data_IF_086337928175
#
_entry.id   IF_086337928175
#
_cell.length_a   1.000
_cell.length_b   1.000
_cell.length_c   1.000
_cell.angle_alpha   90.00
_cell.angle_beta   90.00
_cell.angle_gamma   90.00
#
_symmetry.space_group_name_H-M   'P 1'
#
loop_
_entity.id
_entity.type
_entity.pdbx_description
1 polymer ?
#
# COMPACT_ATOMS: atom_id res chain seq x y z
N UNK A 1 -4.04 -11.83 15.59
CA UNK A 1 -3.86 -10.55 15.41
C UNK A 1 -4.83 -9.39 15.06
N UNK A 2 -5.35 -8.37 16.15
CA UNK A 2 -6.31 -7.95 15.28
C UNK A 2 -5.81 -7.17 13.85
N UNK A 3 -6.66 -7.24 12.92
CA UNK A 3 -6.88 -6.48 11.89
C UNK A 3 -6.23 -5.01 11.25
N UNK A 4 -6.50 -4.26 12.59
CA UNK A 4 -5.60 -2.89 12.63
C UNK A 4 -4.34 -2.84 12.96
N UNK A 5 -3.94 -3.68 14.12
CA UNK A 5 -2.53 -4.13 14.12
C UNK A 5 -1.24 -5.01 13.10
N UNK A 6 -2.28 -5.74 12.04
CA UNK A 6 -1.92 -5.89 11.10
C UNK A 6 -1.64 -5.05 9.87
N UNK A 7 -2.76 -4.96 9.62
CA UNK A 7 -2.01 -3.18 8.60
C UNK A 7 -1.17 -2.24 9.12
N UNK A 8 -1.23 -1.77 10.32
CA UNK A 8 0.10 -0.99 10.93
C UNK A 8 1.08 -1.47 10.78
N UNK A 9 1.23 -3.25 11.48
CA UNK A 9 2.33 -3.67 10.70
C UNK A 9 2.96 -4.08 9.71
N UNK A 10 1.83 -4.02 8.74
CA UNK A 10 2.51 -4.27 7.74
C UNK A 10 3.09 -2.83 7.04
N UNK A 11 1.89 -1.45 6.92
CA UNK A 11 3.11 -0.16 7.23
C UNK A 11 4.35 -0.04 7.58
N UNK A 12 4.59 -0.51 8.56
CA UNK A 12 5.81 -0.23 9.18
C UNK A 12 6.65 -0.98 8.68
N UNK A 13 6.60 -2.21 8.36
CA UNK A 13 7.51 -3.18 7.54
C UNK A 13 7.39 -2.55 5.85
N UNK A 14 7.09 -2.17 5.27
CA UNK A 14 7.04 -1.23 4.33
C UNK A 14 7.91 0.04 4.29
N UNK A 15 7.78 0.93 5.38
CA UNK A 15 8.16 1.97 5.63
C UNK A 15 9.89 1.68 6.11
N UNK A 16 9.89 0.83 6.43
CA UNK A 16 11.36 -0.36 6.66
C UNK A 16 11.89 -0.44 5.67
N UNK A 17 11.04 -1.41 4.57
CA UNK A 17 11.86 -1.48 3.05
C UNK A 17 11.97 0.15 2.62
N UNK A 18 11.38 0.65 2.40
CA UNK A 18 11.89 2.03 2.01
C UNK A 18 12.70 2.53 2.30
N UNK A 19 13.04 2.66 3.86
CA UNK A 19 14.67 3.38 4.74
C UNK A 19 15.68 2.32 4.16
N UNK A 20 15.70 1.43 3.75
CA UNK A 20 16.27 0.22 3.34
C UNK A 20 17.00 0.27 1.84
N UNK A 21 16.22 0.79 1.13
CA UNK A 21 16.30 0.82 0.03
C UNK A 21 17.09 2.28 -0.60
N UNK A 22 16.95 3.54 0.33
CA UNK A 22 17.05 4.98 0.82
C UNK A 22 18.82 4.83 1.06
N UNK A 23 18.83 3.89 2.08
CA UNK A 23 20.25 3.23 2.67
C UNK A 23 21.24 3.36 1.57
N UNK A 24 20.88 2.30 1.08
CA UNK A 24 21.68 1.64 0.01
C UNK A 24 21.96 2.30 -0.70
N UNK A 25 20.95 3.60 -1.38
CA UNK A 25 21.30 4.52 -2.45
C UNK A 25 21.94 5.29 -1.87
N UNK A 26 21.56 5.86 -0.36
CA UNK A 26 22.42 7.17 0.35
C UNK A 26 24.15 6.84 0.56
N UNK A 27 24.31 5.25 -0.01
CA UNK A 27 25.72 4.78 -0.36
C UNK A 27 26.71 5.27 -1.26
N UNK A 28 25.73 5.43 -2.23
CA UNK A 28 26.70 5.98 -3.73
C UNK A 28 26.39 7.91 -3.37
N UNK A 29 25.47 8.74 -2.50
CA UNK A 29 25.02 10.00 -3.35
C UNK A 29 23.84 9.95 -2.58
N UNK A 30 23.88 11.06 -1.36
CA UNK A 30 22.45 11.34 -0.46
C UNK A 30 21.60 12.13 -1.61
N UNK A 31 21.83 12.24 -2.61
CA UNK A 31 21.01 12.81 -3.37
C UNK A 31 20.09 12.15 -4.24
N UNK A 32 20.19 10.52 -4.28
CA UNK A 32 19.50 9.46 -4.61
C UNK A 32 18.79 9.07 -3.99
N UNK A 33 18.91 8.98 -2.05
CA UNK A 33 17.84 8.97 -1.48
C UNK A 33 17.09 9.98 -0.83
N UNK A 34 17.39 11.17 -1.40
CA UNK A 34 16.95 12.29 -0.91
C UNK A 34 15.40 12.23 -1.73
N UNK A 35 15.71 11.44 -3.60
CA UNK A 35 15.15 11.81 -4.57
C UNK A 35 13.83 10.51 -4.25
N UNK A 36 14.37 9.33 -3.89
CA UNK A 36 13.82 8.18 -4.07
C UNK A 36 12.58 8.67 -2.53
N UNK A 37 13.24 9.04 -1.32
CA UNK A 37 12.06 9.47 0.14
C UNK A 37 10.90 10.17 -0.94
N UNK A 38 11.16 11.44 -1.51
CA UNK A 38 10.85 12.50 -1.28
C UNK A 38 9.67 11.84 -2.84
N UNK A 39 10.10 11.11 -3.81
CA UNK A 39 9.00 10.68 -5.13
C UNK A 39 8.57 9.22 -4.11
N UNK A 40 8.58 8.72 -3.22
CA UNK A 40 8.04 7.87 -2.30
C UNK A 40 6.82 7.89 -1.60
N UNK A 41 6.81 9.14 -1.08
CA UNK A 41 6.35 9.44 -0.15
C UNK A 41 5.18 10.64 -1.26
N UNK A 42 5.41 11.36 -2.22
CA UNK A 42 4.34 11.74 -3.48
C UNK A 42 3.45 10.50 -4.05
N UNK A 43 4.35 9.51 -4.08
CA UNK A 43 3.65 8.41 -5.19
C UNK A 43 2.56 7.26 -3.76
N UNK A 44 3.03 7.03 -2.87
CA UNK A 44 2.24 6.89 -1.29
C UNK A 44 0.91 7.80 -1.67
N UNK A 45 0.89 8.92 -1.72
CA UNK A 45 0.00 9.93 -1.69
C UNK A 45 -1.06 9.71 -3.18
N UNK A 46 -0.36 9.51 -4.21
CA UNK A 46 -1.17 8.85 -5.27
C UNK A 46 -1.99 7.94 -5.32
N UNK A 47 -1.12 7.01 -4.49
CA UNK A 47 -1.94 5.60 -4.20
C UNK A 47 -3.26 5.80 -3.57
N UNK A 48 -2.90 6.64 -2.30
CA UNK A 48 -3.94 6.38 -1.54
C UNK A 48 -5.13 7.56 -2.07
N UNK A 49 -4.84 7.91 -3.38
CA UNK A 49 -5.65 8.83 -4.15
C UNK A 49 -6.40 8.25 -4.63
N UNK A 50 -5.75 7.34 -5.40
CA UNK A 50 -6.52 6.56 -6.48
C UNK A 50 -7.48 5.57 -5.70
N UNK A 51 -7.01 4.68 -4.65
CA UNK A 51 -7.84 3.72 -3.88
C UNK A 51 -8.28 3.99 -2.46
N UNK A 52 -8.26 4.90 -2.27
CA UNK A 52 -8.41 4.97 -0.48
C UNK A 52 -9.71 6.35 -0.40
N UNK A 53 -9.36 7.13 -1.51
CA UNK A 53 -10.43 8.31 -1.14
C UNK A 53 -12.11 7.40 -2.05
N UNK A 54 -12.02 6.48 -2.85
CA UNK A 54 -12.87 5.75 -3.07
C UNK A 54 -13.51 4.77 -1.88
N UNK A 55 -12.61 4.17 -0.99
CA UNK A 55 -13.20 3.31 -0.12
C UNK A 55 -13.79 4.00 1.07
N UNK A 56 -14.60 3.22 1.56
CA UNK A 56 -16.07 2.90 2.28
C UNK A 56 -15.45 3.28 3.75
N UNK A 57 -14.37 2.53 4.20
CA UNK A 57 -13.66 2.87 5.56
C UNK A 57 -12.62 4.12 5.72
N UNK A 58 -12.72 5.41 4.91
CA UNK A 58 -11.67 5.60 4.65
C UNK A 58 -11.58 6.77 5.95
N UNK A 59 -12.38 7.18 6.70
CA UNK A 59 -12.56 7.89 7.58
C UNK A 59 -12.84 7.34 8.69
N UNK A 60 -13.35 5.86 8.93
CA UNK A 60 -13.61 5.06 10.42
C UNK A 60 -13.34 4.19 9.68
N UNK A 61 -12.76 2.75 10.60
CA UNK A 61 -12.48 1.48 9.93
C UNK A 61 -11.38 1.05 9.36
N UNK A 62 -10.83 1.87 8.64
CA UNK A 62 -9.29 1.59 7.62
C UNK A 62 -8.22 1.46 8.60
N UNK A 63 -8.03 -0.12 8.50
CA UNK A 63 -6.63 -0.71 8.69
C UNK A 63 -5.52 -0.23 8.98
N UNK A 64 -5.21 0.35 7.92
CA UNK A 64 -4.11 0.70 7.64
C UNK A 64 -3.82 2.30 8.51
N UNK A 65 -4.88 2.60 8.90
CA UNK A 65 -4.83 3.88 10.29
C UNK A 65 -4.22 5.13 8.92
N UNK A 66 -3.01 5.38 8.95
CA UNK A 66 -2.23 6.54 8.43
C UNK A 66 -3.06 6.87 6.78
N UNK A 67 -2.94 5.58 6.00
CA UNK A 67 -3.57 6.21 4.68
C UNK A 67 -5.23 6.73 5.08
N UNK A 68 -5.92 6.17 5.81
CA UNK A 68 -7.75 6.42 6.03
C UNK A 68 -7.17 8.19 6.39
N UNK A 69 -6.65 8.15 7.34
CA UNK A 69 -6.42 9.99 7.88
C UNK A 69 -5.78 11.02 6.89
N UNK A 70 -5.10 10.15 5.65
CA UNK A 70 -4.64 11.07 4.64
C UNK A 70 -5.83 10.76 3.65
N UNK A 71 -6.59 9.72 3.22
CA UNK A 71 -7.69 9.40 2.81
C UNK A 71 -9.51 10.37 3.19
N UNK A 72 -8.69 10.66 4.21
CA UNK A 72 -9.98 11.68 5.26
C UNK A 72 -10.07 13.33 4.59
N UNK A 73 -8.79 13.65 4.57
CA UNK A 73 -8.33 15.03 4.32
C UNK A 73 -8.42 14.92 2.54
N UNK A 74 -8.60 14.18 1.86
CA UNK A 74 -8.72 14.42 0.18
C UNK A 74 -10.34 14.02 0.31
N UNK A 75 -10.60 15.16 -1.35
CA UNK A 75 -12.20 15.18 -1.61
C UNK A 75 -12.69 13.24 -1.94
N UNK A 76 -13.90 13.86 -1.54
CA UNK A 76 -14.49 12.15 -1.88
C UNK A 76 -14.54 11.96 -3.31
N UNK A 77 -14.43 10.57 -3.46
CA UNK A 77 -14.52 10.03 -4.72
C UNK A 77 -15.69 8.68 -4.94
N UNK A 78 -16.43 8.90 -5.77
CA UNK A 78 -17.69 8.13 -6.05
C UNK A 78 -17.36 6.63 -5.14
N UNK A 79 -17.89 5.91 -4.28
CA UNK A 79 -17.61 4.80 -3.82
C UNK A 79 -18.35 3.43 -4.59
N UNK A 80 -18.36 3.71 -6.12
CA UNK A 80 -18.06 2.06 -7.08
C UNK A 80 -16.94 1.36 -7.34
N UNK A 81 -17.26 0.93 -8.60
CA UNK A 81 -15.78 -0.15 -8.78
C UNK A 81 -14.80 0.20 -9.27
N UNK A 82 -13.35 -0.13 -9.18
CA UNK A 82 -12.29 0.39 -9.53
C UNK A 82 -11.91 0.64 -11.12
N UNK A 83 -11.80 1.43 -11.38
CA UNK A 83 -11.88 1.75 -12.98
C UNK A 83 -10.04 1.52 -13.43
N UNK A 84 -9.70 0.77 -14.83
CA UNK A 84 -8.54 0.79 -14.89
C UNK A 84 -7.57 2.07 -14.51
N UNK A 85 -7.98 3.16 -14.42
CA UNK A 85 -6.85 4.61 -13.98
C UNK A 85 -6.89 4.00 -12.25
N UNK A 86 -7.44 3.82 -11.83
CA UNK A 86 -7.62 3.71 -10.72
C UNK A 86 -6.57 2.29 -10.34
N UNK A 87 -6.65 0.95 -11.13
CA UNK A 87 -5.68 0.01 -10.85
C UNK A 87 -4.28 0.94 -11.40
N UNK A 88 -4.57 1.46 -12.32
CA UNK A 88 -3.09 2.14 -12.75
C UNK A 88 -2.41 2.72 -11.54
N UNK A 89 -3.56 3.64 -11.03
CA UNK A 89 -2.76 4.76 -10.30
C UNK A 89 -2.36 4.40 -8.57
N UNK A 90 -2.10 2.92 -8.47
CA UNK A 90 -1.65 1.93 -7.62
C UNK A 90 0.05 0.91 -8.20
N UNK A 91 -0.87 0.45 -9.21
CA UNK A 91 0.25 -0.47 -9.87
C UNK A 91 1.65 0.12 -10.99
N UNK A 92 1.67 1.14 -10.99
CA UNK A 92 2.87 2.17 -11.21
C UNK A 92 3.36 3.07 -10.68
N UNK A 93 2.62 3.07 -9.27
CA UNK A 93 3.28 4.13 -8.60
C UNK A 93 4.39 2.75 -7.40
N UNK A 94 3.40 1.55 -7.19
CA UNK A 94 4.22 0.44 -6.24
C UNK A 94 5.18 0.08 -7.02
N UNK A 95 5.24 -0.28 -8.35
CA UNK A 95 6.48 -0.70 -9.45
C UNK A 95 7.41 0.61 -9.26
N UNK A 96 7.22 1.33 -9.37
CA UNK A 96 8.25 2.67 -9.40
C UNK A 96 8.87 2.43 -7.97
N UNK A 97 8.27 2.62 -6.45
CA UNK A 97 8.74 2.50 -5.30
C UNK A 97 9.59 1.62 -5.06
N UNK A 98 8.76 0.17 -5.69
CA UNK A 98 9.60 -1.35 -5.69
C UNK A 98 11.00 -1.50 -6.94
N UNK A 99 11.18 -1.04 -7.67
CA UNK A 99 11.97 -1.13 -8.82
C UNK A 99 13.10 -0.09 -8.58
N UNK A 100 12.88 1.04 -8.12
CA UNK A 100 13.71 1.98 -7.92
C UNK A 100 15.09 1.86 -7.50
N UNK A 101 15.05 1.07 -6.07
CA UNK A 101 16.10 0.52 -5.69
C UNK A 101 16.73 0.12 -5.62
N UNK A 102 16.63 -0.58 -6.62
CA UNK A 102 17.12 -2.91 -6.76
C UNK A 102 18.32 -2.10 -7.31
N UNK A 103 18.93 -1.26 -8.29
CA UNK A 103 19.97 -1.15 -8.57
C UNK A 103 21.03 -1.36 -7.66
N UNK A 104 20.72 -0.31 -6.89
CA UNK A 104 21.38 -0.05 -5.37
C UNK A 104 21.75 -1.66 -4.53
N UNK A 105 20.45 -2.00 -4.72
CA UNK A 105 20.22 -3.29 -3.42
C UNK A 105 20.90 -4.67 -4.04
N UNK A 106 21.03 -4.50 -5.31
CA UNK A 106 22.01 -5.47 -6.12
C UNK A 106 23.61 -5.71 -5.42
N UNK A 107 24.07 -4.42 -5.21
CA UNK A 107 24.94 -4.26 -4.80
C UNK A 107 25.56 -4.78 -3.34
N UNK A 108 24.53 -4.50 -2.43
CA UNK A 108 24.44 -5.21 -1.22
C UNK A 108 23.58 -6.69 -1.06
N UNK A 109 23.99 -7.56 -1.05
CA UNK A 109 23.40 -8.87 -1.49
C UNK A 109 22.40 -8.95 -0.06
N UNK A 110 23.01 -8.35 1.20
CA UNK A 110 22.36 -8.26 2.71
C UNK A 110 21.11 -7.59 2.51
N UNK A 111 21.11 -6.38 1.81
CA UNK A 111 20.01 -5.20 1.58
C UNK A 111 18.98 -6.37 0.67
N UNK A 112 19.07 -6.60 -0.08
CA UNK A 112 18.31 -6.67 -1.38
C UNK A 112 17.10 -7.60 -0.59
N UNK A 113 18.08 -8.67 0.33
CA UNK A 113 17.50 -9.94 0.83
C UNK A 113 16.41 -9.70 1.87
N UNK A 114 16.99 -8.80 2.81
CA UNK A 114 16.14 -8.10 3.78
C UNK A 114 14.91 -6.70 3.19
N UNK A 115 15.32 -6.60 2.54
CA UNK A 115 14.34 -5.25 1.29
C UNK A 115 12.85 -6.11 1.35
N UNK A 116 13.50 -7.28 0.29
CA UNK A 116 12.49 -8.50 -0.09
C UNK A 116 11.49 -8.52 0.50
N UNK A 117 12.63 -9.63 1.61
CA UNK A 117 11.78 -10.01 3.00
C UNK A 117 10.67 -9.23 3.59
N UNK A 118 11.01 -7.98 3.56
CA UNK A 118 10.12 -7.19 4.56
C UNK A 118 8.78 -6.88 3.62
N UNK A 119 9.14 -6.62 2.37
CA UNK A 119 7.87 -6.20 1.19
C UNK A 119 7.01 -7.48 1.34
N UNK A 120 7.40 -8.35 0.99
CA UNK A 120 6.90 -10.00 1.10
C UNK A 120 5.97 -10.55 2.29
N UNK A 121 6.73 -10.14 3.55
CA UNK A 121 6.10 -9.88 4.68
C UNK A 121 4.82 -9.20 4.96
N UNK A 122 5.15 -8.02 4.41
CA UNK A 122 4.21 -6.94 4.72
C UNK A 122 2.88 -7.41 3.53
N UNK A 123 3.31 -7.73 2.37
CA UNK A 123 2.18 -8.07 1.56
C UNK A 123 1.16 -8.93 1.57
N UNK A 124 2.21 -10.38 2.39
CA UNK A 124 1.23 -11.74 3.04
C UNK A 124 0.46 -11.19 4.30
N UNK A 125 1.33 -10.22 5.16
CA UNK A 125 -0.12 -10.09 6.41
C UNK A 125 -1.03 -8.71 5.51
N UNK A 126 -0.72 -8.55 4.97
CA UNK A 126 -2.07 -7.61 4.31
C UNK A 126 -3.31 -8.61 3.41
N UNK A 127 -2.69 -9.54 2.37
CA UNK A 127 -3.35 -10.86 2.14
C UNK A 127 -4.29 -11.37 2.97
N UNK A 128 -3.40 -11.87 3.85
CA UNK A 128 -3.91 -13.16 5.17
C UNK A 128 -4.95 -12.61 6.24
N UNK A 129 -4.73 -11.22 6.09
CA UNK A 129 -5.52 -10.69 7.51
C UNK A 129 -5.79 -9.54 7.43
N UNK A 130 -5.13 -8.34 6.68
CA UNK A 130 -6.18 -7.59 5.97
C UNK A 130 -7.24 -7.57 5.19
N UNK A 131 -7.02 -8.10 4.21
CA UNK A 131 -7.89 -8.16 2.95
C UNK A 131 -9.20 -9.18 3.31
N UNK A 132 -9.04 -9.98 4.25
CA UNK A 132 -10.61 -10.92 4.02
C UNK A 132 -11.56 -10.63 4.62
N UNK A 133 -10.97 -9.44 6.31
CA UNK A 133 -11.45 -8.52 6.92
C UNK A 133 -12.24 -7.70 6.53
N UNK A 134 -11.80 -7.13 5.35
CA UNK A 134 -11.42 -5.65 4.59
C UNK A 134 -13.45 -5.55 4.16
N UNK A 135 -14.04 -4.62 5.14
CA UNK A 135 -15.26 -3.46 4.89
C UNK A 135 -15.47 -3.07 3.35
N UNK A 136 -14.46 -3.12 2.56
CA UNK A 136 -14.66 -2.45 1.27
C UNK A 136 -15.35 -3.47 -0.06
N UNK A 137 -16.56 -3.60 0.20
CA UNK A 137 -16.94 -4.61 -0.97
C UNK A 137 -16.35 -4.42 -2.65
N UNK A 138 -16.22 -2.99 -2.83
CA UNK A 138 -15.31 -2.69 -4.31
C UNK A 138 -13.98 -2.97 -4.45
N UNK A 139 -13.02 -3.40 -3.29
CA UNK A 139 -11.82 -3.54 -3.55
C UNK A 139 -11.62 -5.25 -4.21
N UNK A 140 -10.70 -5.48 -5.04
CA UNK A 140 -10.35 -6.60 -5.90
C UNK A 140 -9.68 -7.76 -4.59
N UNK A 141 -9.13 -7.21 -3.68
CA UNK A 141 -8.44 -7.82 -2.86
C UNK A 141 -9.34 -8.51 -1.39
N UNK A 142 -10.54 -7.48 -1.23
CA UNK A 142 -11.58 -8.02 -0.24
C UNK A 142 -11.88 -9.95 -0.05
N UNK A 143 -11.94 -10.26 0.79
CA UNK A 143 -12.28 -11.69 0.72
C UNK A 143 -14.05 -11.72 0.45
N UNK A 144 -14.82 -10.79 0.67
CA UNK A 144 -16.12 -10.32 0.35
C UNK A 144 -16.07 -11.01 -1.34
N UNK A 145 -15.45 -10.76 -2.06
CA UNK A 145 -15.24 -11.21 -3.60
C UNK A 145 -14.35 -12.58 -4.06
N UNK A 146 -13.70 -12.84 -3.35
CA UNK A 146 -12.95 -14.34 -3.13
C UNK A 146 -13.88 -15.25 -3.23
N UNK A 147 -14.84 -15.34 -1.64
CA UNK A 147 -15.78 -16.87 -1.42
C UNK A 147 -16.54 -16.47 -2.70
N UNK A 148 -16.74 -15.96 -3.82
CA UNK A 148 -18.11 -15.74 -4.86
C UNK A 148 -19.43 -16.17 -3.58
N UNK A 149 -19.37 -14.98 -2.94
CA UNK A 149 -20.79 -15.02 -1.86
C UNK A 149 -21.51 -14.21 -2.65
N UNK A 150 -22.92 -14.48 -2.73
CA UNK A 150 -23.88 -13.33 -3.24
C UNK A 150 -23.78 -12.07 -3.08
N UNK A 151 -23.45 -10.83 -3.57
CA UNK A 151 -23.65 -9.34 -3.48
C UNK A 151 -25.11 -9.55 -2.82
N UNK A 152 -25.43 -9.21 -1.77
CA UNK A 152 -26.48 -9.09 -1.05
C UNK A 152 -26.41 -7.56 -0.96
N UNK A 153 -27.07 -7.31 -2.23
CA UNK A 153 -27.55 -5.66 -2.53
C UNK A 153 -28.76 -5.59 -1.22
N UNK A 154 -28.35 -4.65 -0.16
CA UNK A 154 -28.25 -4.51 1.09
C UNK A 154 -29.89 -3.14 0.38
N UNK A 155 -30.81 -3.63 0.17
CA UNK A 155 -32.25 -2.48 -0.26
C UNK A 155 -31.95 -1.40 0.52
N UNK A 156 -32.18 -0.33 -0.60
CA UNK A 156 -33.02 1.17 -0.69
C UNK A 156 -32.82 1.58 1.12
#
# INVERSE_FOLDING_TARGET
MNRRHAGIAALILFTVAVLIGALAMAGRALVFAADYLAGTAFLAVVMIAAWCTKCQARKEGCAHALPGLIAGCLPARWQGPYTLLDHAGVLIPALIILLAPQYWLLQNPAYFVVFWALVITAALLNRRTVCPDCTNRECPLSGAKESGAPIETAAR
#
